data_IF_038140478926
#
_entry.id   IF_038140478926
#
_cell.length_a   1.000
_cell.length_b   1.000
_cell.length_c   1.000
_cell.angle_alpha   90.00
_cell.angle_beta   90.00
_cell.angle_gamma   90.00
#
_symmetry.space_group_name_H-M   'P 1'
#
loop_
_entity.id
_entity.type
_entity.pdbx_description
1 polymer ?
#
# COMPACT_ATOMS: atom_id res chain seq x y z
N UNK A 1 -11.65 3.15 16.94
CA UNK A 1 -11.28 3.36 16.25
C UNK A 1 -13.00 3.05 14.98
N UNK A 2 -13.69 3.01 15.83
CA UNK A 2 -15.14 2.82 15.31
C UNK A 2 -15.86 3.74 13.88
N UNK A 3 -14.56 5.18 14.00
CA UNK A 3 -15.32 6.06 13.05
C UNK A 3 -13.44 6.30 12.14
N UNK A 4 -13.04 5.54 12.12
CA UNK A 4 -11.77 5.49 11.48
C UNK A 4 -11.91 4.88 10.28
N UNK A 5 -10.99 5.18 9.49
CA UNK A 5 -10.64 3.98 8.10
C UNK A 5 -8.97 3.67 8.02
N UNK A 6 -9.15 2.46 8.18
CA UNK A 6 -8.20 1.72 7.68
C UNK A 6 -7.55 1.44 6.37
N UNK A 7 -6.62 1.73 5.92
CA UNK A 7 -5.58 1.66 4.35
C UNK A 7 -4.54 0.85 5.28
N UNK A 8 -4.99 -0.67 4.44
CA UNK A 8 -3.82 -1.72 4.27
C UNK A 8 -3.43 -1.64 2.76
N UNK A 9 -2.18 -1.87 2.98
CA UNK A 9 -1.14 -2.38 1.67
C UNK A 9 -1.03 -3.79 1.42
N UNK A 10 -1.06 -4.20 0.45
CA UNK A 10 -0.60 -5.37 0.22
C UNK A 10 0.73 -5.26 -0.58
N UNK A 11 1.60 -6.58 -0.84
CA UNK A 11 2.96 -6.92 -1.55
C UNK A 11 2.10 -7.61 -2.43
N UNK A 12 2.49 -6.45 -3.53
CA UNK A 12 1.86 -6.55 -5.45
C UNK A 12 3.05 -6.11 -6.06
N UNK A 13 2.58 -6.63 -7.76
CA UNK A 13 3.30 -5.47 -8.48
C UNK A 13 3.72 -4.43 -8.62
N UNK A 14 5.21 -3.73 -8.46
CA UNK A 14 5.62 -2.42 -8.54
C UNK A 14 5.39 -1.89 -7.36
N UNK A 15 5.09 -2.57 -6.16
CA UNK A 15 5.00 -1.80 -4.76
C UNK A 15 4.34 -0.73 -4.89
N UNK A 16 3.06 -1.09 -5.62
CA UNK A 16 2.31 0.17 -5.48
C UNK A 16 1.93 0.73 -4.65
N UNK A 17 0.91 -0.40 -3.53
CA UNK A 17 0.48 -0.25 -2.52
C UNK A 17 1.09 0.38 -1.45
N UNK A 18 2.84 -0.05 -0.95
CA UNK A 18 3.55 0.42 -0.36
C UNK A 18 3.98 1.65 -0.43
N UNK A 19 4.48 2.63 -2.01
CA UNK A 19 4.59 3.50 -2.21
C UNK A 19 3.90 4.36 -2.07
N UNK A 20 2.38 4.20 -2.35
CA UNK A 20 1.22 4.69 -1.83
C UNK A 20 1.55 5.17 -0.56
N UNK A 21 1.70 4.63 0.76
CA UNK A 21 1.28 4.11 2.11
C UNK A 21 2.89 5.51 2.08
N UNK A 22 3.51 5.41 1.51
CA UNK A 22 4.97 6.13 1.61
C UNK A 22 4.60 7.43 1.33
N UNK A 23 4.05 7.77 0.28
CA UNK A 23 3.20 9.29 -0.03
C UNK A 23 2.51 9.77 0.84
N UNK A 24 1.53 8.82 1.12
CA UNK A 24 0.06 9.41 2.54
C UNK A 24 0.86 9.78 3.43
N UNK A 25 1.72 8.66 4.19
CA UNK A 25 2.40 8.92 5.41
C UNK A 25 3.14 10.09 5.31
N UNK A 26 4.27 10.70 4.67
CA UNK A 26 5.03 11.87 4.41
C UNK A 26 4.13 13.06 4.37
N UNK A 27 3.02 13.02 3.31
CA UNK A 27 2.40 13.75 2.85
C UNK A 27 1.55 14.76 3.82
N UNK A 28 0.69 14.09 4.97
CA UNK A 28 -0.06 14.62 5.67
C UNK A 28 0.42 14.29 7.23
N UNK A 29 -0.06 14.69 8.25
CA UNK A 29 0.36 14.34 9.69
C UNK A 29 0.24 13.49 10.49
N UNK A 30 0.21 12.12 9.94
CA UNK A 30 0.36 10.75 10.11
C UNK A 30 1.46 10.72 11.53
N UNK A 31 0.84 10.02 12.95
CA UNK A 31 1.60 9.92 13.98
C UNK A 31 1.70 8.37 14.23
N UNK A 32 3.15 7.97 14.87
CA UNK A 32 2.89 6.38 15.03
C UNK A 32 1.91 6.17 15.48
N UNK A 33 0.95 4.88 15.57
CA UNK A 33 0.05 4.09 16.50
C UNK A 33 0.47 2.87 16.95
N UNK A 34 1.11 2.54 16.35
CA UNK A 34 1.57 1.04 16.91
C UNK A 34 2.56 0.25 16.33
N UNK A 35 3.25 -0.91 16.70
CA UNK A 35 3.90 -1.65 15.89
C UNK A 35 3.15 -3.32 16.17
N UNK A 36 2.53 -3.49 15.06
CA UNK A 36 2.06 -5.21 14.81
C UNK A 36 2.57 -6.33 15.11
N UNK A 37 2.11 -7.61 15.11
CA UNK A 37 3.17 -8.67 15.32
C UNK A 37 3.68 -8.84 14.26
N UNK A 38 4.91 -9.33 13.96
CA UNK A 38 5.73 -9.41 13.17
C UNK A 38 6.61 -10.85 12.83
N UNK A 39 5.68 -11.57 13.49
CA UNK A 39 6.23 -12.97 13.52
C UNK A 39 6.15 -13.89 12.16
N UNK A 40 5.04 -13.25 11.58
CA UNK A 40 5.35 -13.72 10.11
C UNK A 40 5.72 -13.56 9.12
N UNK A 41 6.66 -12.27 9.40
CA UNK A 41 7.19 -11.50 8.39
C UNK A 41 8.82 -11.61 8.03
N UNK A 42 9.44 -11.55 7.75
CA UNK A 42 10.64 -11.62 7.60
C UNK A 42 11.04 -10.25 8.52
N UNK A 43 12.69 -10.48 9.28
CA UNK A 43 13.04 -9.41 10.43
C UNK A 43 13.72 -8.48 9.50
N UNK A 44 13.18 -7.36 10.15
CA UNK A 44 13.62 -5.97 9.14
C UNK A 44 14.00 -5.04 10.76
N UNK A 45 14.94 -4.25 10.86
CA UNK A 45 15.36 -3.20 11.25
C UNK A 45 15.86 -2.04 10.07
N UNK A 46 15.33 -1.11 10.50
CA UNK A 46 15.74 0.21 9.29
C UNK A 46 15.83 1.49 10.25
N UNK A 47 16.51 2.86 9.98
CA UNK A 47 17.03 4.04 10.10
C UNK A 47 15.03 4.40 10.27
N UNK A 48 14.66 4.86 11.16
CA UNK A 48 13.47 6.35 10.78
C UNK A 48 13.93 6.85 10.09
N UNK A 49 12.74 6.49 9.11
CA UNK A 49 13.14 7.35 7.44
C UNK A 49 12.32 8.95 7.63
N UNK A 50 12.30 9.78 6.59
CA UNK A 50 12.25 11.42 7.38
C UNK A 50 11.31 11.94 5.90
N UNK A 51 10.47 12.86 5.57
CA UNK A 51 10.32 13.21 4.31
C UNK A 51 11.35 14.81 3.77
N UNK A 52 11.23 14.36 2.75
CA UNK A 52 12.10 15.59 2.16
C UNK A 52 11.81 17.17 2.29
N UNK A 53 10.68 17.22 2.82
CA UNK A 53 10.24 18.59 3.65
C UNK A 53 10.22 18.32 4.95
N UNK A 54 10.46 17.88 5.84
CA UNK A 54 10.24 17.95 7.14
C UNK A 54 11.76 18.74 7.55
N UNK A 55 11.75 20.56 7.29
CA UNK A 55 11.78 21.29 8.53
C UNK A 55 11.08 20.80 9.90
N UNK A 56 11.28 20.71 11.15
CA UNK A 56 10.54 20.28 12.61
C UNK A 56 9.90 19.79 12.66
N UNK A 57 9.18 18.95 13.13
CA UNK A 57 8.21 18.24 13.68
C UNK A 57 9.19 17.04 14.61
N UNK A 58 9.88 17.38 15.66
CA UNK A 58 10.14 16.76 16.82
C UNK A 58 11.77 15.56 16.42
N UNK A 59 12.54 16.25 15.83
CA UNK A 59 13.97 15.18 16.04
C UNK A 59 14.35 15.10 17.20
N UNK A 60 13.79 15.35 18.34
CA UNK A 60 14.56 15.71 19.74
C UNK A 60 13.78 14.47 20.43
N UNK A 61 12.69 13.62 19.76
CA UNK A 61 11.94 12.58 20.77
C UNK A 61 11.64 11.56 19.80
N UNK A 62 12.30 12.00 18.53
CA UNK A 62 11.85 10.71 17.40
C UNK A 62 13.34 9.26 17.35
N UNK A 63 13.23 8.83 18.37
CA UNK A 63 14.52 7.92 19.17
C UNK A 63 14.05 6.23 18.59
N UNK A 64 14.54 6.01 17.83
CA UNK A 64 13.98 4.34 17.74
C UNK A 64 14.57 3.42 16.21
N UNK A 65 13.60 2.57 15.47
CA UNK A 65 14.25 1.66 14.40
C UNK A 65 12.67 1.55 13.64
N UNK A 66 12.43 1.68 12.29
CA UNK A 66 12.04 0.91 11.41
C UNK A 66 11.56 -0.61 11.99
N UNK A 67 10.44 -1.22 12.22
CA UNK A 67 9.98 -2.08 12.49
C UNK A 67 9.28 -3.00 11.08
N UNK A 68 9.00 -4.27 10.95
CA UNK A 68 8.97 -4.71 9.64
C UNK A 68 7.40 -4.45 8.98
N UNK A 69 6.55 -3.81 10.11
CA UNK A 69 4.92 -3.94 9.69
C UNK A 69 4.65 -2.34 11.22
N UNK A 70 4.04 -1.63 10.98
CA UNK A 70 3.79 -0.40 11.71
C UNK A 70 2.76 0.04 11.06
N UNK A 71 1.90 0.68 12.36
CA UNK A 71 0.46 1.59 12.28
C UNK A 71 0.85 3.11 12.28
N UNK A 72 0.30 3.54 11.73
CA UNK A 72 0.26 5.42 11.69
C UNK A 72 -1.42 5.73 11.71
N UNK A 73 -1.41 6.98 12.75
CA UNK A 73 -2.97 7.74 12.86
C UNK A 73 -2.79 8.61 12.08
N UNK A 74 -3.78 9.77 11.47
CA UNK A 74 -4.20 10.68 11.20
C UNK A 74 -5.66 11.36 12.27
N UNK A 75 -5.61 12.18 12.88
CA UNK A 75 -6.69 12.74 13.90
C UNK A 75 -7.59 12.89 13.27
N UNK A 76 -6.86 14.16 12.43
CA UNK A 76 -7.99 14.96 11.35
C UNK A 76 -8.42 14.25 10.54
N UNK A 77 -7.75 13.26 9.59
CA UNK A 77 -8.25 12.81 8.68
C UNK A 77 -8.94 11.71 8.90
N UNK A 78 -9.48 11.14 10.06
CA UNK A 78 -9.54 9.62 10.46
C UNK A 78 -9.24 8.63 9.96
N UNK A 79 -8.02 8.97 9.54
CA UNK A 79 -7.49 7.94 8.72
C UNK A 79 -6.03 6.91 9.58
N UNK A 80 -6.44 5.78 9.41
CA UNK A 80 -4.76 4.71 9.89
C UNK A 80 -4.28 4.06 9.07
N UNK A 81 -3.01 4.16 8.66
CA UNK A 81 -2.41 3.52 7.52
C UNK A 81 -1.11 2.30 8.50
N UNK A 82 -1.55 1.01 7.30
CA UNK A 82 -0.16 -0.16 7.79
C UNK A 82 0.92 0.80 6.75
N UNK A 83 1.65 0.47 7.44
CA UNK A 83 3.07 0.33 6.49
C UNK A 83 3.99 -1.16 6.84
N UNK A 84 3.94 -1.60 5.48
CA UNK A 84 4.81 -2.55 5.59
C UNK A 84 5.84 -2.62 4.83
N UNK A 85 7.07 -3.15 5.78
CA UNK A 85 8.53 -2.73 5.09
C UNK A 85 8.98 -4.21 4.55
N UNK A 86 8.15 -5.05 5.05
CA UNK A 86 9.05 -6.39 4.98
C UNK A 86 7.80 -7.75 4.10
N UNK A 87 8.49 -8.43 3.25
CA UNK A 87 7.54 -9.43 3.04
C UNK A 87 7.30 -10.63 3.86
N UNK A 88 6.13 -10.84 3.24
CA UNK A 88 5.51 -11.97 4.47
C UNK A 88 6.51 -13.29 4.35
N UNK A 89 6.66 -14.25 5.14
CA UNK A 89 7.98 -15.63 5.12
C UNK A 89 6.88 -16.18 4.21
N UNK A 90 7.35 -17.12 3.40
CA UNK A 90 6.22 -17.71 2.34
C UNK A 90 5.68 -19.25 3.27
N UNK A 91 4.87 -19.08 2.64
CA UNK A 91 3.50 -19.71 3.38
C UNK A 91 2.51 -19.44 4.38
N UNK A 92 3.16 -18.46 4.51
CA UNK A 92 2.43 -17.58 5.96
C UNK A 92 1.19 -16.48 6.11
N UNK A 93 1.38 -16.05 4.61
CA UNK A 93 0.19 -15.45 4.50
C UNK A 93 -1.25 -15.60 4.92
N UNK A 94 -1.49 -16.91 4.81
CA UNK A 94 -2.98 -16.87 6.09
C UNK A 94 -3.06 -16.56 7.53
N UNK A 95 -1.86 -17.34 8.03
CA UNK A 95 -1.76 -17.25 8.87
C UNK A 95 -1.74 -15.74 9.58
N UNK A 96 -0.78 -14.88 8.92
CA UNK A 96 -0.47 -13.64 8.97
C UNK A 96 -1.46 -13.15 8.98
N UNK A 97 -2.39 -12.80 7.61
CA UNK A 97 -3.78 -12.20 7.46
C UNK A 97 -5.06 -12.53 8.90
N UNK A 98 -5.08 -14.06 9.13
CA UNK A 98 -6.16 -14.31 10.20
C UNK A 98 -5.65 -13.95 11.50
N UNK A 99 -4.16 -13.86 11.69
CA UNK A 99 -4.15 -13.85 13.40
C UNK A 99 -3.33 -12.18 13.51
N UNK A 100 -3.19 -11.26 12.65
CA UNK A 100 -2.45 -10.69 12.51
C UNK A 100 -3.42 -9.39 12.27
N UNK A 101 -3.96 -9.43 11.10
CA UNK A 101 -4.01 -7.83 10.02
C UNK A 101 -5.78 -8.12 10.61
N UNK A 102 -6.71 -9.56 10.06
CA UNK A 102 -8.04 -9.35 10.43
C UNK A 102 -8.40 -9.09 11.44
N UNK A 103 -7.82 -9.44 12.79
CA UNK A 103 -8.54 -8.84 13.97
C UNK A 103 -8.19 -7.20 14.12
N UNK A 104 -6.91 -6.69 13.80
CA UNK A 104 -6.49 -5.47 13.67
C UNK A 104 -7.66 -4.44 12.68
N UNK A 105 -8.25 -5.31 12.07
CA UNK A 105 -9.19 -4.22 11.08
C UNK A 105 -10.36 -4.28 11.52
N UNK A 106 -11.43 -5.08 11.94
CA UNK A 106 -12.28 -5.31 12.16
C UNK A 106 -12.76 -4.20 13.44
N UNK A 107 -11.91 -3.75 13.92
CA UNK A 107 -12.09 -2.34 14.64
C UNK A 107 -12.32 -0.78 14.40
N UNK A 108 -12.29 -0.83 12.60
CA UNK A 108 -12.51 0.11 11.59
C UNK A 108 -13.52 0.05 11.32
N UNK A 109 -14.63 1.44 11.29
CA UNK A 109 -15.51 1.58 10.20
C UNK A 109 -15.46 1.04 9.04
N UNK A 110 -14.49 1.47 8.14
CA UNK A 110 -13.74 0.95 7.18
C UNK A 110 -12.34 0.53 6.80
N UNK A 111 -12.25 -0.22 5.92
CA UNK A 111 -11.18 -0.80 5.72
C UNK A 111 -10.79 -0.58 3.73
N UNK A 112 -9.56 -0.45 3.82
CA UNK A 112 -9.39 -0.25 2.08
C UNK A 112 -8.26 -0.78 2.49
N UNK A 113 -8.81 -1.93 1.02
CA UNK A 113 -7.11 -2.61 0.78
C UNK A 113 -7.01 -1.92 -0.88
N UNK A 114 -4.82 -1.79 -0.36
CA UNK A 114 -4.37 -1.66 -1.61
C UNK A 114 -3.59 -2.76 -2.43
N UNK A 115 -4.05 -2.71 -3.63
CA UNK A 115 -3.37 -3.65 -4.62
C UNK A 115 -2.82 -2.91 -5.72
N UNK A 116 -2.13 -4.08 -6.33
CA UNK A 116 -1.90 -4.22 -7.77
C UNK A 116 -1.48 -5.45 -8.47
N UNK A 117 -1.79 -5.28 -9.96
CA UNK A 117 -1.33 -6.20 -11.03
C UNK A 117 -0.99 -5.66 -11.69
N UNK A 118 -0.32 -6.51 -13.04
CA UNK A 118 0.49 -6.44 -14.12
C UNK A 118 -0.69 -6.39 -14.90
N UNK A 119 -0.40 -5.03 -15.49
CA UNK A 119 -1.38 -4.36 -16.70
C UNK A 119 -1.18 -5.23 -17.96
N UNK A 120 -0.41 -6.16 -17.83
CA UNK A 120 -0.04 -7.30 -19.56
C UNK A 120 -1.18 -8.62 -19.37
N UNK A 121 -1.63 -8.48 -17.88
CA UNK A 121 -2.55 -9.42 -17.42
C UNK A 121 -4.27 -8.75 -17.79
N UNK A 122 -4.00 -7.34 -17.71
CA UNK A 122 -5.91 -6.69 -17.97
C UNK A 122 -6.14 -6.81 -19.80
N UNK A 123 -5.07 -6.93 -20.76
CA UNK A 123 -5.64 -7.42 -22.41
C UNK A 123 -6.82 -8.25 -22.62
N UNK A 124 -6.70 -9.52 -21.66
CA UNK A 124 -7.95 -10.15 -21.51
C UNK A 124 -8.94 -10.11 -20.90
N UNK A 125 -9.17 -8.61 -20.08
CA UNK A 125 -10.21 -7.75 -19.43
C UNK A 125 -10.97 -6.79 -19.70
N UNK A 126 -12.18 -7.09 -20.13
CA UNK A 126 -13.35 -5.83 -20.67
C UNK A 126 -14.00 -5.50 -19.54
N UNK A 127 -12.74 -4.47 -18.82
CA UNK A 127 -13.58 -3.89 -17.57
C UNK A 127 -13.85 -2.19 -17.76
N UNK A 128 -15.32 -2.24 -17.76
CA UNK A 128 -16.37 -1.50 -17.84
C UNK A 128 -15.88 0.09 -16.76
N UNK A 129 -14.78 -0.36 -15.74
CA UNK A 129 -15.57 0.59 -14.53
C UNK A 129 -13.84 1.13 -14.29
N UNK A 130 -13.05 1.07 -15.13
CA UNK A 130 -11.56 1.41 -15.51
C UNK A 130 -11.88 3.16 -15.38
N UNK A 131 -11.13 3.17 -14.14
CA UNK A 131 -10.23 4.81 -14.26
C UNK A 131 -8.82 4.86 -14.78
N UNK A 132 -9.02 5.90 -16.30
CA UNK A 132 -7.83 6.10 -16.51
C UNK A 132 -6.88 7.25 -15.32
N UNK A 133 -5.43 6.82 -14.52
CA UNK A 133 -4.92 7.63 -14.17
C UNK A 133 -4.01 8.45 -15.60
N UNK A 134 -2.79 9.63 -14.85
CA UNK A 134 -1.76 10.16 -15.74
C UNK A 134 -1.28 8.96 -16.41
N UNK A 135 -1.16 8.68 -18.07
CA UNK A 135 -0.39 7.65 -18.22
C UNK A 135 -0.75 6.50 -18.27
N UNK A 136 0.25 5.46 -17.90
CA UNK A 136 -0.23 4.01 -18.31
C UNK A 136 -0.82 3.21 -17.64
N UNK A 137 -1.45 4.60 -16.10
CA UNK A 137 -1.73 3.28 -14.95
C UNK A 137 -3.36 3.77 -14.92
N UNK A 138 -3.73 2.45 -14.39
CA UNK A 138 -5.01 2.28 -14.19
C UNK A 138 -5.60 1.46 -12.91
N UNK A 139 -7.05 2.26 -12.55
CA UNK A 139 -7.34 2.07 -11.51
C UNK A 139 -8.75 1.38 -11.75
N UNK A 140 -9.28 0.39 -10.65
CA UNK A 140 -10.69 -0.15 -10.31
C UNK A 140 -10.57 0.03 -9.10
N UNK A 141 -12.25 0.27 -8.32
CA UNK A 141 -12.54 0.86 -7.52
C UNK A 141 -13.63 -0.26 -7.45
N UNK A 142 -13.73 -0.76 -5.57
CA UNK A 142 -14.91 -2.02 -5.72
C UNK A 142 -15.03 -2.04 -4.21
N UNK A 143 -16.59 -1.50 -4.24
CA UNK A 143 -17.06 -1.82 -2.83
C UNK A 143 -17.60 -3.01 -2.51
N UNK A 144 -18.17 -2.87 -1.03
CA UNK A 144 -18.01 -4.26 -0.19
C UNK A 144 -19.23 -5.37 -0.88
N UNK A 145 -20.27 -4.78 -1.53
CA UNK A 145 -21.25 -5.77 -2.51
C UNK A 145 -20.60 -6.15 -3.79
N UNK A 146 -19.47 -5.35 -4.26
CA UNK A 146 -18.77 -5.78 -5.55
C UNK A 146 -17.63 -6.90 -5.21
N UNK A 147 -17.06 -6.90 -3.98
CA UNK A 147 -15.82 -7.56 -3.43
C UNK A 147 -16.85 -8.97 -2.91
N UNK A 148 -18.00 -9.30 -2.97
CA UNK A 148 -19.01 -10.48 -2.45
C UNK A 148 -18.44 -11.72 -3.45
N UNK A 149 -18.82 -11.49 -4.91
CA UNK A 149 -18.10 -12.35 -5.57
C UNK A 149 -16.65 -12.73 -5.72
N UNK A 150 -15.86 -11.50 -5.31
CA UNK A 150 -14.25 -12.01 -5.55
C UNK A 150 -13.73 -12.73 -4.30
N UNK A 151 -14.48 -12.73 -3.29
CA UNK A 151 -14.49 -13.77 -1.95
C UNK A 151 -14.90 -15.23 -2.55
N UNK A 152 -15.41 -15.34 -3.35
CA UNK A 152 -16.53 -16.67 -3.83
C UNK A 152 -15.59 -17.49 -4.56
N UNK A 153 -14.90 -16.81 -5.32
CA UNK A 153 -13.98 -17.32 -6.53
C UNK A 153 -12.62 -17.62 -6.57
N UNK A 154 -11.88 -19.09 -6.25
CA UNK A 154 -10.74 -19.45 -6.70
C UNK A 154 -9.74 -18.16 -7.30
N UNK A 155 -8.11 -18.30 -6.80
CA UNK A 155 -7.27 -17.35 -7.64
C UNK A 155 -7.62 -17.61 -8.98
N UNK A 156 -7.15 -18.95 -9.41
CA UNK A 156 -7.59 -18.58 -11.07
C UNK A 156 -8.92 -18.30 -11.77
N UNK A 157 -9.67 -18.33 -10.75
CA UNK A 157 -11.16 -17.36 -11.56
C UNK A 157 -11.20 -15.88 -11.55
N UNK A 158 -10.38 -15.76 -10.11
CA UNK A 158 -10.24 -14.36 -9.63
C UNK A 158 -9.50 -13.69 -10.97
N UNK A 159 -8.64 -14.17 -11.32
CA UNK A 159 -6.82 -13.79 -12.53
C UNK A 159 -7.96 -13.42 -13.52
N UNK A 160 -8.32 -14.91 -14.08
CA UNK A 160 -9.20 -14.76 -15.12
C UNK A 160 -10.42 -13.75 -15.65
N UNK A 161 -11.01 -13.52 -14.61
CA UNK A 161 -12.61 -12.43 -14.27
C UNK A 161 -12.01 -10.91 -14.15
N UNK A 162 -10.95 -10.44 -13.34
CA UNK A 162 -10.37 -9.53 -12.80
C UNK A 162 -9.14 -9.06 -12.85
N UNK A 163 -8.69 -10.17 -13.63
CA UNK A 163 -6.55 -10.01 -14.20
C UNK A 163 -5.72 -9.06 -12.63
N UNK A 164 -6.47 -10.17 -11.55
CA UNK A 164 -6.28 -10.16 -10.08
C UNK A 164 -5.74 -11.31 -9.64
N UNK A 165 -4.66 -11.38 -8.70
CA UNK A 165 -4.06 -12.81 -8.25
C UNK A 165 -3.18 -12.68 -6.74
N UNK A 166 -3.72 -11.26 -6.58
CA UNK A 166 -3.13 -11.26 -4.61
C UNK A 166 -3.52 -11.96 -3.89
N UNK A 167 -2.92 -12.98 -3.46
CA UNK A 167 -3.66 -14.05 -2.29
C UNK A 167 -3.62 -13.32 -0.72
N UNK A 168 -2.91 -12.64 -0.65
CA UNK A 168 -2.96 -11.88 0.51
C UNK A 168 -3.95 -11.08 0.44
N UNK A 169 -4.53 -10.24 -0.58
CA UNK A 169 -5.21 -9.62 -0.35
C UNK A 169 -7.28 -9.98 -0.43
N UNK A 170 -6.80 -11.34 -1.12
CA UNK A 170 -8.09 -11.98 -1.40
C UNK A 170 -8.09 -12.83 0.23
N UNK A 171 -7.28 -13.23 1.08
CA UNK A 171 -7.40 -13.55 2.08
C UNK A 171 -8.08 -12.51 3.34
N UNK A 172 -7.37 -11.25 2.74
CA UNK A 172 -8.57 -10.22 3.57
C UNK A 172 -9.96 -9.88 3.24
N UNK A 173 -9.87 -9.81 2.25
CA UNK A 173 -11.68 -10.09 1.11
C UNK A 173 -12.28 -11.03 2.07
N UNK A 174 -12.02 -12.26 2.00
CA UNK A 174 -12.50 -13.40 2.09
C UNK A 174 -12.97 -13.17 3.94
N UNK A 175 -11.86 -13.20 4.84
CA UNK A 175 -11.76 -12.71 6.16
C UNK A 175 -12.64 -11.86 7.24
N UNK A 176 -12.53 -10.74 6.35
CA UNK A 176 -13.11 -9.96 6.49
C UNK A 176 -14.55 -9.08 6.36
N UNK A 177 -14.49 -9.50 5.38
CA UNK A 177 -16.29 -10.03 4.48
C UNK A 177 -17.51 -10.04 5.71
N UNK A 178 -18.57 -9.75 5.78
CA UNK A 178 -19.58 -9.85 6.48
C UNK A 178 -19.16 -9.59 7.98
N UNK A 179 -18.50 -9.22 8.72
CA UNK A 179 -17.61 -8.24 9.41
C UNK A 179 -18.50 -6.89 9.42
N UNK A 180 -18.65 -6.47 10.56
CA UNK A 180 -19.05 -4.91 10.78
C UNK A 180 -18.11 -4.04 10.03
N UNK A 181 -17.23 -4.18 9.51
CA UNK A 181 -16.20 -3.11 8.52
C UNK A 181 -16.93 -3.02 7.09
N UNK A 182 -16.56 -1.61 6.74
CA UNK A 182 -16.81 -1.90 5.32
C UNK A 182 -15.29 -1.93 4.47
N UNK A 183 -15.27 -2.30 3.80
CA UNK A 183 -14.32 -3.17 3.03
C UNK A 183 -14.67 -2.36 1.19
N UNK A 184 -13.28 -1.90 0.59
CA UNK A 184 -13.31 -1.40 -0.66
C UNK A 184 -11.81 -2.09 -0.81
N UNK A 185 -11.15 -1.91 -2.19
CA UNK A 185 -10.57 -2.36 -2.83
C UNK A 185 -10.09 -1.28 -3.72
N UNK A 186 -8.86 -1.14 -3.29
CA UNK A 186 -8.40 -0.62 -4.72
C UNK A 186 -7.60 -1.15 -5.47
N UNK A 187 -7.97 -1.49 -7.04
CA UNK A 187 -6.46 -2.04 -7.23
C UNK A 187 -6.45 -0.95 -8.78
N UNK A 188 -4.57 -1.19 -8.85
CA UNK A 188 -4.14 -0.59 -9.87
C UNK A 188 -3.26 -1.87 -10.92
N UNK A 189 -3.44 -0.97 -12.12
CA UNK A 189 -3.09 -2.06 -12.92
C UNK A 189 -1.52 -1.16 -13.69
N UNK A 190 -0.12 -1.80 -13.51
CA UNK A 190 0.79 -1.56 -13.74
C UNK A 190 1.62 -2.11 -14.17
N UNK A 191 2.92 -1.65 -15.52
CA UNK A 191 4.16 -2.10 -15.65
C UNK A 191 5.24 -2.62 -14.60
N UNK A 192 5.81 -3.60 -14.58
CA UNK A 192 7.21 -2.84 -13.31
C UNK A 192 7.69 -2.45 -13.92
N UNK A 193 8.47 -1.79 -12.95
CA UNK A 193 9.50 -0.47 -13.59
C UNK A 193 10.01 0.42 -12.73
N UNK A 194 10.42 1.46 -13.06
CA UNK A 194 10.02 2.54 -11.97
C UNK A 194 8.48 3.23 -11.63
N UNK A 195 8.21 3.04 -10.56
CA UNK A 195 6.58 2.97 -10.39
C UNK A 195 6.62 4.40 -8.96
N UNK A 196 7.21 5.24 -9.27
CA UNK A 196 7.07 6.73 -8.66
C UNK A 196 6.07 7.21 -8.96
N UNK A 197 6.08 7.34 -10.13
CA UNK A 197 4.63 8.16 -11.33
C UNK A 197 3.40 7.34 -10.49
N UNK A 198 3.50 6.17 -10.88
CA UNK A 198 2.39 5.18 -10.85
C UNK A 198 1.37 5.32 -9.65
N UNK A 199 2.22 5.45 -8.73
CA UNK A 199 2.28 5.60 -7.01
C UNK A 199 1.51 6.76 -6.42
N UNK A 200 2.13 7.80 -7.15
CA UNK A 200 1.56 9.31 -7.29
C UNK A 200 0.09 9.54 -7.91
N UNK A 201 -0.45 8.59 -8.43
CA UNK A 201 -1.48 8.74 -9.30
C UNK A 201 -2.62 7.87 -8.34
N UNK A 202 -1.99 6.21 -8.24
CA UNK A 202 -2.60 5.75 -6.57
C UNK A 202 -3.00 6.18 -5.74
N UNK A 203 -1.79 7.73 -4.74
CA UNK A 203 -2.71 8.53 -4.16
C UNK A 203 -3.40 9.42 -4.15
N UNK A 204 -3.07 10.10 -5.36
CA UNK A 204 -4.19 11.00 -5.62
C UNK A 204 -5.69 10.48 -6.19
N UNK A 205 -5.98 9.17 -6.59
CA UNK A 205 -7.13 8.63 -6.54
C UNK A 205 -7.84 7.69 -5.36
N UNK A 206 -6.56 7.34 -4.23
CA UNK A 206 -7.57 7.24 -3.16
C UNK A 206 -7.72 8.47 -2.30
N UNK A 207 -7.04 9.67 -2.37
CA UNK A 207 -7.25 10.84 -1.81
C UNK A 207 -8.88 10.94 -2.29
N UNK A 208 -8.84 10.90 -3.62
CA UNK A 208 -9.92 11.36 -4.08
C UNK A 208 -11.41 10.33 -3.53
N UNK A 209 -11.25 9.04 -3.41
CA UNK A 209 -12.43 8.39 -3.19
C UNK A 209 -12.89 8.27 -1.69
N UNK A 210 -11.80 8.58 -1.02
CA UNK A 210 -11.37 8.78 0.49
C UNK A 210 -12.36 10.54 0.88
N UNK A 211 -12.07 11.30 -0.05
CA UNK A 211 -12.36 12.72 -0.05
C UNK A 211 -11.57 13.44 0.90
N UNK A 212 -10.33 12.75 0.65
CA UNK A 212 -9.11 13.77 1.84
C UNK A 212 -8.88 14.96 1.33
N UNK A 213 -8.50 15.78 2.13
CA UNK A 213 -7.85 17.04 1.64
C UNK A 213 -7.03 17.10 0.71
N UNK A 214 -6.99 17.41 -0.54
CA UNK A 214 -6.16 17.38 -1.87
C UNK A 214 -4.97 18.16 -1.58
N UNK A 215 -3.69 18.00 -2.00
CA UNK A 215 -2.51 18.42 -2.07
C UNK A 215 -1.92 18.43 -2.85
N UNK A 216 -1.20 19.79 -3.57
CA UNK A 216 -0.52 20.29 -4.99
C UNK A 216 0.38 19.26 -5.23
N UNK A 217 1.27 18.70 -4.43
CA UNK A 217 2.33 17.65 -4.58
C UNK A 217 2.54 16.93 -3.14
N UNK A 218 2.34 15.59 -3.38
CA UNK A 218 3.12 14.52 -2.29
C UNK A 218 4.59 14.45 -2.28
N UNK A 219 4.50 14.44 -0.90
CA UNK A 219 6.05 14.41 -0.50
C UNK A 219 6.68 12.74 -0.47
N UNK A 220 8.02 12.62 -0.71
CA UNK A 220 8.48 11.15 -1.14
C UNK A 220 9.33 11.57 0.23
N UNK A 221 9.43 10.25 0.89
CA UNK A 221 10.03 10.03 1.78
C UNK A 221 11.77 9.85 1.26
N UNK A 222 12.65 10.19 2.14
CA UNK A 222 14.16 10.61 1.89
C UNK A 222 14.48 8.91 1.20
N UNK A 223 14.06 8.15 2.02
CA UNK A 223 15.00 6.83 1.55
C UNK A 223 14.59 6.26 0.06
N UNK A 224 13.63 7.80 -0.74
CA UNK A 224 13.71 7.66 -2.20
C UNK A 224 14.86 7.67 -3.21
N UNK A 225 15.05 8.74 -2.15
CA UNK A 225 16.44 9.31 -3.17
C UNK A 225 17.35 7.70 -3.25
N UNK A 226 17.97 6.54 -2.25
CA UNK A 226 18.47 6.02 -2.43
C UNK A 226 18.28 4.64 -3.54
N UNK A 227 16.99 4.49 -3.93
CA UNK A 227 16.38 3.92 -5.12
C UNK A 227 17.51 2.85 -6.08
N UNK A 228 18.18 4.14 -6.41
CA UNK A 228 19.44 3.94 -7.44
C UNK A 228 20.82 3.88 -7.33
N UNK A 229 20.70 3.39 -5.54
CA UNK A 229 22.50 3.45 -4.84
C UNK A 229 22.56 4.63 -4.53
N UNK A 230 23.29 4.89 -3.37
CA UNK A 230 24.04 6.22 -2.53
C UNK A 230 25.40 6.54 -3.66
N UNK A 231 25.40 5.82 -4.66
CA UNK A 231 26.66 6.15 -5.13
C UNK A 231 26.25 7.14 -6.30
N UNK A 232 27.46 7.95 -6.27
CA UNK A 232 27.76 9.06 -7.07
C UNK A 232 27.19 8.35 -8.84
N UNK A 233 26.68 8.49 -9.45
CA UNK A 233 26.51 8.09 -10.88
C UNK A 233 28.20 8.59 -11.39
N UNK A 234 28.68 7.35 -11.74
CA UNK A 234 29.96 7.47 -12.16
C UNK A 234 30.01 8.28 -13.55
N UNK A 235 31.21 9.42 -13.53
CA UNK A 235 31.19 10.81 -14.82
C UNK A 235 32.04 9.59 -15.79
N UNK A 236 32.61 8.38 -15.59
CA UNK A 236 33.15 7.64 -17.00
C UNK A 236 32.55 6.82 -17.04
N UNK A 237 32.89 5.85 -18.46
CA UNK A 237 32.61 4.64 -18.82
C UNK A 237 33.22 3.11 -18.22
N UNK A 238 34.43 3.59 -17.74
CA UNK A 238 35.17 2.72 -16.93
C UNK A 238 34.76 2.19 -15.06
N UNK A 239 34.18 2.88 -14.92
CA UNK A 239 33.19 2.94 -13.46
C UNK A 239 32.30 1.46 -13.49
N UNK A 240 31.17 1.35 -14.52
CA UNK A 240 30.22 1.04 -14.44
C UNK A 240 29.18 1.22 -13.81
N UNK A 241 27.97 1.14 -14.12
CA UNK A 241 26.75 1.35 -13.46
C UNK A 241 26.39 0.99 -12.55
N UNK A 242 27.13 -0.35 -12.42
CA UNK A 242 26.70 -1.75 -11.12
C UNK A 242 28.24 -2.07 -10.76
N UNK A 243 28.49 -1.19 -9.72
CA UNK A 243 30.16 -1.50 -8.81
C UNK A 243 29.58 -1.43 -7.52
#
# INVERSE_FOLDING_TARGET
MADYTLIVPTITTGNIPQLTIDLMLYTYDFVPMARLDSTYLYPFSGPLDSGNNISTKDDKNNNGVCTPIEAYRCDELKVVLIQQRSPIIASYTKPFVEKVLVPFGIQFKRAVILSSSDFSIQADYAATNVHNGVGNCKFEWFESNELLPIAQLSLDETREKYSYDSIYANLLIELMLGSQTELNLLLAFVYEGDNFNDAEESARFLVHQLGLPKKDSFIKPKSWKGVYGDKKVPVAIEEGLFG
#
